data_IF_568858806053
#
_entry.id   IF_568858806053
#
_cell.length_a   1.000
_cell.length_b   1.000
_cell.length_c   1.000
_cell.angle_alpha   90.00
_cell.angle_beta   90.00
_cell.angle_gamma   90.00
#
_symmetry.space_group_name_H-M   'P 1'
#
loop_
_entity.id
_entity.type
_entity.pdbx_description
1 polymer ?
#
# COMPACT_ATOMS: atom_id res chain seq x y z
N UNK A 1 47.81 4.98 -20.65
CA UNK A 1 46.76 3.84 -20.79
C UNK A 1 46.14 3.42 -20.19
N UNK A 2 44.43 4.17 -19.66
CA UNK A 2 43.71 3.96 -18.69
C UNK A 2 42.46 3.21 -19.40
N UNK A 3 42.75 1.87 -20.28
CA UNK A 3 41.89 0.84 -20.41
C UNK A 3 40.71 0.96 -19.11
N UNK A 4 39.59 0.95 -18.70
CA UNK A 4 38.81 0.56 -16.99
C UNK A 4 37.58 1.18 -17.11
N UNK A 5 36.87 2.06 -17.48
CA UNK A 5 35.76 2.19 -17.54
C UNK A 5 35.22 2.64 -18.85
N UNK A 6 34.18 1.63 -19.47
CA UNK A 6 33.50 2.50 -20.58
C UNK A 6 32.73 3.19 -20.41
N UNK A 7 33.03 5.09 -20.72
CA UNK A 7 32.29 5.75 -20.53
C UNK A 7 30.67 6.07 -20.81
N UNK A 8 30.28 4.97 -21.54
CA UNK A 8 28.91 5.13 -22.02
C UNK A 8 27.74 3.93 -21.05
N UNK A 9 28.90 3.42 -20.73
CA UNK A 9 27.79 2.35 -19.81
C UNK A 9 27.75 2.58 -18.85
N UNK A 10 28.90 3.34 -18.03
CA UNK A 10 29.10 3.90 -17.08
C UNK A 10 27.67 4.86 -16.69
N UNK A 11 27.87 5.88 -17.72
CA UNK A 11 26.81 6.83 -17.83
C UNK A 11 24.99 6.44 -17.40
N UNK A 12 25.72 5.21 -18.33
CA UNK A 12 24.03 4.05 -18.53
C UNK A 12 23.69 3.59 -17.02
N UNK A 13 24.56 3.02 -16.58
CA UNK A 13 24.41 2.51 -15.07
C UNK A 13 23.61 3.58 -14.00
N UNK A 14 25.03 4.73 -14.11
CA UNK A 14 24.03 6.14 -13.48
C UNK A 14 22.97 6.65 -13.49
N UNK A 15 22.41 6.67 -15.34
CA UNK A 15 21.15 7.20 -14.89
C UNK A 15 19.84 6.44 -14.40
N UNK A 16 20.51 4.48 -14.60
CA UNK A 16 19.25 4.00 -13.98
C UNK A 16 19.47 4.31 -12.69
N UNK A 17 20.31 3.92 -11.95
CA UNK A 17 20.46 4.21 -10.20
C UNK A 17 20.20 5.19 -10.24
N UNK A 18 19.95 6.74 -10.55
CA UNK A 18 19.50 7.91 -10.59
C UNK A 18 17.93 7.81 -10.30
N UNK A 19 17.77 6.84 -11.75
CA UNK A 19 15.91 6.74 -11.84
C UNK A 19 15.63 5.95 -10.51
N UNK A 20 16.18 5.29 -10.50
CA UNK A 20 15.63 4.21 -8.95
C UNK A 20 15.95 4.94 -7.69
N UNK A 21 16.75 5.54 -7.50
CA UNK A 21 16.88 6.57 -6.13
C UNK A 21 15.87 7.89 -6.34
N UNK A 22 15.11 8.37 -7.32
CA UNK A 22 14.01 9.32 -7.81
C UNK A 22 12.93 8.57 -7.41
N UNK A 23 12.80 7.11 -7.83
CA UNK A 23 11.51 6.24 -7.35
C UNK A 23 11.78 5.64 -5.94
N UNK A 24 12.81 5.99 -5.20
CA UNK A 24 12.76 5.39 -3.59
C UNK A 24 12.21 6.39 -2.63
N UNK A 25 12.15 7.78 -3.29
CA UNK A 25 11.94 9.06 -2.54
C UNK A 25 10.54 9.60 -3.01
N UNK A 26 9.82 9.02 -3.62
CA UNK A 26 8.38 9.47 -4.39
C UNK A 26 7.26 9.27 -3.37
N UNK A 27 6.89 10.38 -2.80
CA UNK A 27 6.28 10.06 -1.45
C UNK A 27 4.55 9.36 -1.76
N UNK A 28 3.69 9.79 -2.87
CA UNK A 28 2.63 9.00 -3.43
C UNK A 28 3.41 7.75 -4.54
N UNK A 29 4.54 7.24 -4.19
CA UNK A 29 4.64 5.88 -5.24
C UNK A 29 4.34 6.77 -6.82
N UNK A 30 4.23 8.22 -6.92
CA UNK A 30 3.80 8.38 -8.27
C UNK A 30 4.75 9.51 -8.68
N UNK A 31 5.57 9.04 -10.03
CA UNK A 31 6.64 9.89 -10.39
C UNK A 31 6.63 10.47 -11.97
N UNK A 32 6.20 12.08 -11.60
CA UNK A 32 5.84 12.82 -12.95
C UNK A 32 7.01 12.70 -14.30
N UNK A 33 6.67 12.16 -15.51
CA UNK A 33 8.01 12.34 -16.68
C UNK A 33 8.67 13.43 -16.76
N UNK A 34 8.50 14.78 -16.24
CA UNK A 34 8.86 16.24 -16.06
C UNK A 34 9.95 15.88 -14.86
N UNK A 35 10.07 15.43 -13.72
CA UNK A 35 10.83 15.11 -12.87
C UNK A 35 12.03 14.01 -13.32
N UNK A 36 11.47 12.80 -13.80
CA UNK A 36 12.30 12.11 -14.45
C UNK A 36 13.24 12.84 -15.38
N UNK A 37 12.87 13.03 -16.99
CA UNK A 37 13.89 13.82 -17.60
C UNK A 37 14.69 14.95 -17.06
N UNK A 38 14.20 16.14 -16.21
CA UNK A 38 14.75 16.74 -15.36
C UNK A 38 15.82 15.84 -14.21
N UNK A 39 15.77 14.95 -13.62
CA UNK A 39 16.71 14.19 -13.01
C UNK A 39 17.79 13.07 -14.20
N UNK A 40 17.26 12.91 -15.05
CA UNK A 40 18.56 11.84 -15.86
C UNK A 40 18.94 12.49 -16.68
N UNK A 41 18.58 14.46 -17.13
CA UNK A 41 18.84 14.93 -18.20
C UNK A 41 18.88 14.23 -19.41
N UNK A 42 17.65 14.04 -19.22
CA UNK A 42 16.84 13.51 -21.04
C UNK A 42 16.41 14.08 -21.28
N UNK A 43 15.74 14.29 -23.07
CA UNK A 43 14.67 14.43 -23.74
C UNK A 43 13.26 13.74 -23.09
N UNK A 44 12.00 14.47 -22.34
CA UNK A 44 10.66 14.03 -22.35
C UNK A 44 10.38 12.67 -23.28
N UNK A 45 11.03 12.66 -24.46
CA UNK A 45 11.11 11.53 -25.51
C UNK A 45 11.41 10.16 -25.28
N UNK A 46 12.30 10.05 -24.33
CA UNK A 46 13.08 9.10 -23.64
C UNK A 46 12.51 8.88 -22.80
N UNK A 47 11.64 9.06 -22.07
CA UNK A 47 11.82 9.11 -20.76
C UNK A 47 11.08 7.20 -20.17
N UNK A 48 10.41 7.53 -21.07
CA UNK A 48 9.49 5.84 -21.54
C UNK A 48 10.62 4.20 -21.64
N UNK A 49 11.69 5.21 -22.32
CA UNK A 49 12.72 4.14 -22.75
C UNK A 49 13.53 3.58 -21.44
N UNK A 50 13.93 5.06 -20.98
CA UNK A 50 14.78 4.23 -19.34
C UNK A 50 14.19 4.24 -18.53
N UNK A 51 12.88 4.09 -18.41
CA UNK A 51 11.95 3.72 -17.54
C UNK A 51 11.43 2.13 -17.86
N UNK A 52 11.48 1.75 -19.26
CA UNK A 52 11.30 0.45 -19.46
C UNK A 52 12.34 -0.74 -18.97
N UNK A 53 13.85 0.28 -19.37
CA UNK A 53 15.01 -0.21 -19.06
C UNK A 53 15.23 -0.63 -17.18
N UNK A 54 15.16 0.76 -16.30
CA UNK A 54 14.54 0.21 -15.37
C UNK A 54 13.69 -0.73 -14.90
N UNK A 55 12.80 -1.18 -15.20
CA UNK A 55 11.89 -2.37 -15.06
C UNK A 55 12.57 -4.01 -15.54
N UNK A 56 13.28 -3.67 -16.84
CA UNK A 56 13.70 -4.92 -17.25
C UNK A 56 15.30 -5.06 -16.40
N UNK A 57 15.71 -4.10 -15.97
CA UNK A 57 16.89 -4.23 -14.94
C UNK A 57 16.35 -4.86 -13.54
N UNK A 58 15.23 -4.73 -13.27
CA UNK A 58 14.31 -5.23 -11.72
C UNK A 58 14.50 -4.70 -10.75
N UNK A 59 15.55 -3.22 -11.31
CA UNK A 59 15.43 -2.24 -9.83
C UNK A 59 14.51 -1.59 -9.39
N UNK A 60 13.14 -1.92 -10.42
CA UNK A 60 11.74 -1.05 -10.40
C UNK A 60 10.82 -1.70 -10.65
N UNK A 61 9.50 -1.83 -10.06
CA UNK A 61 7.85 -2.64 -10.58
C UNK A 61 7.61 -1.01 -10.61
N UNK A 62 6.48 -1.11 -11.69
CA UNK A 62 5.63 -0.27 -11.81
C UNK A 62 4.47 -0.43 -12.82
N UNK A 63 3.82 0.61 -13.25
CA UNK A 63 3.17 0.89 -14.68
C UNK A 63 3.42 2.63 -15.20
N UNK A 64 3.62 2.17 -16.16
CA UNK A 64 3.59 3.31 -17.20
C UNK A 64 2.26 4.17 -17.41
N UNK A 65 2.05 5.55 -17.52
CA UNK A 65 0.64 5.56 -17.82
C UNK A 65 1.20 7.29 -18.59
N UNK A 66 0.72 6.87 -19.99
CA UNK A 66 1.25 7.96 -20.80
C UNK A 66 0.39 8.59 -21.10
N UNK A 67 -0.73 8.75 -20.66
CA UNK A 67 -2.06 9.74 -21.01
C UNK A 67 -1.89 10.93 -19.70
N UNK A 68 -1.52 10.29 -18.40
CA UNK A 68 -1.35 11.24 -17.47
C UNK A 68 0.02 12.07 -17.47
N UNK A 69 1.26 11.29 -18.15
CA UNK A 69 2.35 11.62 -18.23
C UNK A 69 3.39 11.42 -16.57
N UNK A 70 2.93 9.96 -15.95
CA UNK A 70 3.22 9.65 -14.42
C UNK A 70 3.65 8.08 -14.81
N UNK A 71 4.85 8.27 -13.80
CA UNK A 71 4.96 6.26 -13.17
C UNK A 71 4.50 6.01 -12.59
N UNK A 72 3.63 5.21 -12.32
CA UNK A 72 2.97 4.59 -11.28
C UNK A 72 4.14 3.22 -10.32
N UNK A 73 4.62 3.61 -9.26
CA UNK A 73 5.80 2.67 -8.54
C UNK A 73 4.91 1.97 -8.02
N UNK A 74 5.05 0.33 -8.11
CA UNK A 74 4.70 -0.74 -7.25
C UNK A 74 6.03 -1.05 -5.87
N UNK A 75 7.23 -1.03 -6.67
CA UNK A 75 7.97 -1.75 -5.79
C UNK A 75 9.53 -1.28 -5.84
N UNK A 76 10.74 -0.99 -5.21
CA UNK A 76 12.04 -0.10 -5.40
C UNK A 76 12.81 -0.96 -4.79
N UNK A 77 13.74 -1.33 -5.83
CA UNK A 77 15.21 -1.89 -5.15
C UNK A 77 15.79 -0.58 -4.46
N UNK A 78 15.99 -0.45 -2.75
CA UNK A 78 16.53 0.55 -2.06
C UNK A 78 18.53 0.65 -2.46
N UNK A 79 19.00 2.00 -3.22
CA UNK A 79 20.14 1.44 -3.48
C UNK A 79 21.09 1.50 -2.29
N UNK A 80 20.75 2.48 -1.04
CA UNK A 80 21.06 2.64 0.09
C UNK A 80 20.15 1.48 1.25
N UNK A 81 20.16 1.23 2.22
CA UNK A 81 19.39 0.85 3.32
C UNK A 81 20.08 0.58 4.26
N UNK A 82 20.07 1.37 5.13
CA UNK A 82 20.57 2.01 6.28
C UNK A 82 19.36 2.33 7.34
N UNK A 83 20.30 2.60 8.73
CA UNK A 83 19.38 2.80 9.47
C UNK A 83 18.05 3.66 9.80
N UNK A 84 17.90 4.51 8.42
CA UNK A 84 16.94 5.37 8.66
C UNK A 84 15.61 4.47 8.09
N UNK A 85 15.80 3.87 7.17
CA UNK A 85 15.39 2.71 6.50
C UNK A 85 14.23 1.95 7.44
N UNK A 86 15.73 1.33 8.25
CA UNK A 86 14.81 0.44 9.66
C UNK A 86 14.26 1.04 9.96
N UNK A 87 14.73 2.42 10.57
CA UNK A 87 13.35 3.32 11.44
C UNK A 87 12.29 2.87 10.65
N UNK A 88 12.07 3.48 9.67
CA UNK A 88 10.79 3.26 8.39
C UNK A 88 10.01 2.21 8.57
N UNK A 89 10.75 1.37 8.02
CA UNK A 89 10.02 -0.23 8.16
C UNK A 89 9.66 -0.56 9.97
N UNK A 90 10.28 0.02 10.87
CA UNK A 90 9.80 -0.29 12.39
C UNK A 90 8.17 0.34 12.94
N UNK A 91 8.44 1.85 11.94
CA UNK A 91 6.82 2.58 12.34
C UNK A 91 6.21 1.77 11.15
N UNK A 92 6.20 1.43 10.13
CA UNK A 92 5.08 0.65 9.34
C UNK A 92 4.54 -0.65 9.83
N UNK A 93 5.39 -1.36 10.43
CA UNK A 93 4.96 -2.59 11.04
C UNK A 93 4.45 -2.20 12.38
N UNK A 94 5.04 -0.83 13.40
CA UNK A 94 3.80 -0.98 14.91
C UNK A 94 2.82 -0.15 14.03
N UNK A 95 2.97 0.67 13.56
CA UNK A 95 1.39 0.86 12.72
C UNK A 95 0.45 0.03 11.98
N UNK A 96 0.89 -1.02 11.45
CA UNK A 96 0.26 -1.66 11.06
C UNK A 96 -0.50 -3.44 11.98
N UNK A 97 0.64 -3.21 13.14
CA UNK A 97 0.21 -4.48 14.55
C UNK A 97 -1.07 -3.02 15.42
N UNK A 98 -0.91 -1.86 15.03
CA UNK A 98 -1.99 -1.26 16.09
C UNK A 98 -3.41 -1.19 15.17
N UNK A 99 -3.40 -1.37 13.61
CA UNK A 99 -4.09 -1.14 12.72
C UNK A 99 -4.91 -2.98 12.39
N UNK A 100 -4.60 -4.02 12.75
CA UNK A 100 -4.74 -5.24 12.97
C UNK A 100 -5.60 -5.21 14.59
N UNK A 101 -4.73 -4.48 15.66
CA UNK A 101 -5.79 -4.79 16.95
C UNK A 101 -6.61 -4.12 17.06
N UNK A 102 -6.64 -2.54 16.04
CA UNK A 102 -8.24 -1.94 15.91
C UNK A 102 -9.26 -3.22 15.26
N UNK A 103 -8.60 -3.81 13.74
CA UNK A 103 -9.83 -4.50 13.63
C UNK A 103 -10.22 -5.57 14.09
N UNK A 104 -9.41 -6.48 14.90
CA UNK A 104 -9.92 -7.06 16.13
C UNK A 104 -10.97 -6.80 17.03
N UNK A 105 -10.47 -5.57 17.86
CA UNK A 105 -11.37 -4.93 18.43
C UNK A 105 -12.83 -4.44 17.80
N UNK A 106 -13.15 -4.38 16.66
CA UNK A 106 -14.07 -4.34 15.76
C UNK A 106 -14.57 -5.56 15.66
N UNK A 107 -14.12 -6.52 14.98
CA UNK A 107 -14.67 -8.01 15.16
C UNK A 107 -14.86 -8.64 16.42
N UNK A 108 -14.18 -8.88 17.70
CA UNK A 108 -15.34 -8.62 19.09
C UNK A 108 -15.86 -7.89 19.54
N UNK A 109 -16.51 -6.42 19.00
CA UNK A 109 -17.82 -5.73 19.42
C UNK A 109 -18.29 -5.90 18.98
N UNK A 110 -18.52 -6.20 17.23
CA UNK A 110 -19.33 -6.74 16.09
C UNK A 110 -19.92 -8.22 16.69
N UNK A 111 -19.38 -9.30 17.36
CA UNK A 111 -19.75 -10.67 17.78
C UNK A 111 -20.72 -10.65 18.77
N UNK A 112 -19.89 -9.72 19.83
CA UNK A 112 -20.97 -9.21 21.02
C UNK A 112 -22.03 -8.84 20.66
N UNK A 113 -22.28 -8.01 20.22
CA UNK A 113 -23.28 -6.87 19.61
C UNK A 113 -24.67 -8.40 19.09
N UNK A 114 -24.15 -8.96 18.00
CA UNK A 114 -25.07 -10.15 17.62
C UNK A 114 -25.57 -11.17 18.40
N UNK A 115 -24.75 -11.72 19.70
CA UNK A 115 -24.89 -12.73 20.32
C UNK A 115 -25.90 -11.41 21.50
N UNK A 116 -25.58 -10.64 21.65
CA UNK A 116 -26.64 -9.54 23.02
C UNK A 116 -27.91 -9.39 21.61
N UNK A 117 -27.93 -9.00 20.79
CA UNK A 117 -28.88 -9.08 19.87
C UNK A 117 -30.30 -9.94 19.87
N UNK A 118 -29.30 -11.49 19.67
CA UNK A 118 -30.47 -12.94 19.92
C UNK A 118 -30.59 -12.89 20.99
N UNK A 119 -29.83 -12.68 22.07
CA UNK A 119 -30.87 -12.85 23.34
C UNK A 119 -31.24 -12.12 23.50
N UNK A 120 -31.86 -10.74 23.04
CA UNK A 120 -32.88 -9.82 22.85
C UNK A 120 -34.02 -10.44 22.44
N UNK A 121 -33.96 -10.80 21.40
CA UNK A 121 -35.07 -11.70 20.23
C UNK A 121 -35.82 -12.07 20.86
N UNK A 122 -34.73 -13.61 21.79
CA UNK A 122 -35.42 -15.02 22.15
C UNK A 122 -36.04 -14.22 23.43
N UNK A 123 -36.04 -13.32 24.43
CA UNK A 123 -36.02 -13.38 25.43
C UNK A 123 -37.85 -12.60 25.30
N UNK A 124 -37.95 -11.69 24.35
CA UNK A 124 -38.50 -10.59 23.75
C UNK A 124 -39.77 -12.00 23.27
N UNK A 125 -39.61 -12.40 22.20
CA UNK A 125 -40.11 -13.53 22.01
C UNK A 125 -41.03 -14.64 22.67
N UNK A 126 -39.95 -15.11 23.93
CA UNK A 126 -40.46 -15.57 25.24
C UNK A 126 -41.63 -14.88 26.17
N UNK A 127 -41.63 -13.48 26.15
CA UNK A 127 -42.47 -13.03 27.17
C UNK A 127 -44.05 -12.90 26.01
N UNK A 128 -43.27 -12.52 24.97
CA UNK A 128 -44.90 -12.33 24.40
C UNK A 128 -45.81 -13.60 24.23
N UNK A 129 -45.13 -14.65 24.24
CA UNK A 129 -45.33 -15.97 24.05
C UNK A 129 -46.25 -16.28 25.66
N UNK A 130 -45.58 -16.22 26.54
CA UNK A 130 -46.28 -16.03 27.80
C UNK A 130 -47.00 -15.18 28.20
N UNK A 131 -47.23 -13.77 27.89
CA UNK A 131 -48.39 -13.00 27.81
C UNK A 131 -49.68 -13.87 27.03
N UNK A 132 -49.61 -14.52 26.16
CA UNK A 132 -50.60 -14.98 25.44
C UNK A 132 -51.18 -15.94 26.04
N UNK A 133 -50.15 -16.82 26.59
CA UNK A 133 -50.55 -17.95 27.46
C UNK A 133 -51.67 -17.81 28.96
N UNK A 134 -51.34 -16.94 29.30
CA UNK A 134 -52.17 -15.94 30.78
C UNK A 134 -53.66 -15.45 30.50
N UNK A 135 -53.69 -15.33 29.15
CA UNK A 135 -54.90 -14.52 28.61
C UNK A 135 -56.01 -15.81 27.94
N UNK A 136 -55.62 -16.97 28.02
CA UNK A 136 -56.63 -17.95 27.98
C UNK A 136 -57.08 -18.73 29.05
N UNK A 137 -56.52 -18.65 30.52
CA UNK A 137 -56.92 -19.35 31.35
C UNK A 137 -58.03 -18.41 32.26
N UNK A 138 -58.30 -16.79 32.03
CA UNK A 138 -59.00 -15.93 32.42
C UNK A 138 -60.44 -16.05 32.13
N UNK A 139 -60.74 -16.85 31.10
CA UNK A 139 -62.32 -16.89 30.45
C UNK A 139 -62.48 -18.12 30.69
N UNK A 140 -63.12 -18.85 31.75
CA UNK A 140 -64.56 -19.68 31.68
C UNK A 140 -65.08 -19.92 33.34
#
# INVERSE_FOLDING_TARGET
MFAGIDDDVAMRKMRLLTLTSLAANAEDRSLPYSRIAAGLHIPAEEVELWVIDVIRAGLVEGKLSQLSQMFLIHRVAYRNFGKNEWIEVGQRLESWKESLRGILEVISTARRQVENQTEKEKTAAERLLQQSGDGVLGEA
#
